data_IF_751906336746
#
_entry.id   IF_751906336746
#
_cell.length_a   1.000
_cell.length_b   1.000
_cell.length_c   1.000
_cell.angle_alpha   90.00
_cell.angle_beta   90.00
_cell.angle_gamma   90.00
#
_symmetry.space_group_name_H-M   'P 1'
#
loop_
_entity.id
_entity.type
_entity.pdbx_description
1 polymer ?
#
# COMPACT_ATOMS: atom_id res chain seq x y z
N UNK A 1 7.11 -22.07 0.66
CA UNK A 1 7.64 -22.82 1.16
C UNK A 1 8.29 -22.64 2.74
N UNK A 2 8.09 -21.20 3.60
CA UNK A 2 8.83 -21.06 4.67
C UNK A 2 10.49 -21.39 4.61
N UNK A 3 11.13 -21.93 3.41
CA UNK A 3 12.63 -21.65 4.00
C UNK A 3 13.05 -20.32 3.20
N UNK A 4 14.36 -19.75 3.86
CA UNK A 4 15.02 -18.95 3.49
C UNK A 4 15.70 -18.97 2.00
N UNK A 5 15.08 -17.40 1.62
CA UNK A 5 15.54 -17.24 0.33
C UNK A 5 17.14 -16.89 0.25
N UNK A 6 18.07 -17.04 -1.00
CA UNK A 6 19.36 -16.36 -1.32
C UNK A 6 18.77 -15.25 -1.97
N UNK A 7 19.41 -13.89 -1.44
CA UNK A 7 19.18 -12.39 -1.91
C UNK A 7 20.10 -12.43 -3.46
N UNK A 8 19.48 -11.86 -4.24
CA UNK A 8 19.32 -11.77 -5.79
C UNK A 8 19.50 -10.74 -6.17
N UNK A 9 18.82 -9.70 -5.95
CA UNK A 9 19.09 -8.25 -6.54
C UNK A 9 17.87 -7.46 -5.70
N UNK A 10 18.11 -6.46 -6.59
CA UNK A 10 17.28 -5.67 -5.80
C UNK A 10 15.93 -4.47 -6.74
N UNK A 11 15.39 -4.42 -6.63
CA UNK A 11 14.30 -3.74 -7.33
C UNK A 11 13.72 -1.88 -6.69
N UNK A 12 13.28 -1.36 -7.46
CA UNK A 12 12.50 -0.17 -7.18
C UNK A 12 11.16 -0.20 -6.82
N UNK A 13 10.42 -0.18 -5.93
CA UNK A 13 9.23 -0.47 -5.89
C UNK A 13 8.97 1.40 -5.73
N UNK A 14 7.47 1.98 -6.37
CA UNK A 14 6.97 3.19 -6.45
C UNK A 14 5.61 3.28 -5.90
N UNK A 15 5.72 3.56 -4.59
CA UNK A 15 4.56 3.84 -4.04
C UNK A 15 4.09 5.65 -3.84
N UNK A 16 2.69 5.31 -3.87
CA UNK A 16 2.34 7.33 -3.65
C UNK A 16 1.81 6.98 -1.95
N UNK A 17 2.15 8.28 -1.38
CA UNK A 17 2.04 8.70 -0.08
C UNK A 17 1.84 10.26 -0.34
N UNK A 18 1.97 10.76 1.23
CA UNK A 18 0.92 11.73 1.13
C UNK A 18 1.66 12.53 0.73
N UNK A 19 0.70 13.86 -0.05
CA UNK A 19 1.00 15.00 -0.53
C UNK A 19 2.21 16.14 0.90
N UNK A 20 3.04 16.58 -0.04
CA UNK A 20 3.77 17.02 0.43
C UNK A 20 3.40 19.46 -0.17
N UNK A 21 2.95 19.81 0.95
CA UNK A 21 2.58 21.02 0.45
C UNK A 21 2.28 21.24 -0.57
N UNK A 22 0.83 20.46 -0.38
CA UNK A 22 -0.31 20.33 -1.90
C UNK A 22 0.14 19.37 -2.96
N UNK A 23 1.62 19.00 -3.48
CA UNK A 23 2.18 18.23 -4.41
C UNK A 23 2.00 16.64 -4.39
N UNK A 24 1.96 16.09 -4.84
CA UNK A 24 1.74 14.13 -5.04
C UNK A 24 3.09 14.15 -4.83
N UNK A 25 3.03 13.54 -3.59
CA UNK A 25 4.51 12.28 -3.65
C UNK A 25 4.65 11.09 -3.98
N UNK A 26 5.44 10.74 -4.03
CA UNK A 26 5.99 9.06 -4.25
C UNK A 26 7.17 8.65 -3.81
N UNK A 27 7.28 7.63 -2.78
CA UNK A 27 8.15 6.90 -2.18
C UNK A 27 8.69 6.12 -3.53
N UNK A 28 10.34 6.01 -3.78
CA UNK A 28 11.02 5.26 -4.42
C UNK A 28 11.58 4.50 -3.36
N UNK A 29 11.53 2.85 -3.01
CA UNK A 29 11.83 1.94 -2.04
C UNK A 29 12.64 1.05 -2.89
N UNK A 30 13.97 0.70 -2.74
CA UNK A 30 14.66 -0.43 -2.71
C UNK A 30 14.31 -1.28 -1.97
N UNK A 31 13.66 -2.15 -2.69
CA UNK A 31 13.34 -3.58 -2.18
C UNK A 31 14.21 -4.91 -2.39
N UNK A 32 14.74 -5.39 -1.89
CA UNK A 32 15.04 -6.94 -1.92
C UNK A 32 14.57 -7.90 -2.66
N UNK A 33 15.16 -8.61 -3.60
CA UNK A 33 14.28 -10.14 -4.13
C UNK A 33 15.46 -11.11 -4.21
N UNK A 34 14.64 -11.92 -3.45
CA UNK A 34 15.15 -13.23 -3.21
C UNK A 34 14.77 -14.37 -4.13
N UNK A 35 15.90 -15.67 -4.19
CA UNK A 35 15.50 -16.64 -4.82
C UNK A 35 15.18 -17.93 -3.69
N UNK A 36 14.57 -18.89 -4.21
CA UNK A 36 13.60 -19.88 -2.97
C UNK A 36 15.30 -21.04 -4.12
N UNK A 37 15.91 -21.32 -3.03
CA UNK A 37 16.73 -22.88 -3.63
C UNK A 37 15.78 -24.04 -3.85
N UNK A 38 14.54 -24.52 -3.13
CA UNK A 38 13.38 -25.22 -3.37
C UNK A 38 13.42 -25.55 -4.48
N UNK A 39 13.52 -26.33 -5.12
CA UNK A 39 13.29 -27.13 -6.63
C UNK A 39 11.68 -27.08 -6.69
N UNK A 40 10.82 -27.59 -5.67
CA UNK A 40 9.35 -28.41 -5.91
C UNK A 40 8.40 -26.69 -5.41
N UNK A 41 9.51 -25.22 -4.93
CA UNK A 41 9.01 -24.29 -4.50
C UNK A 41 8.26 -23.67 -6.17
N UNK A 42 6.54 -23.28 -6.27
CA UNK A 42 6.15 -22.76 -7.24
C UNK A 42 6.45 -21.37 -7.39
N UNK A 43 6.86 -20.21 -6.14
CA UNK A 43 7.31 -19.18 -6.04
C UNK A 43 9.41 -19.29 -5.96
N UNK A 44 10.20 -19.55 -7.33
CA UNK A 44 11.13 -19.22 -7.01
C UNK A 44 11.58 -17.83 -6.54
N UNK A 45 11.13 -16.91 -7.01
CA UNK A 45 11.55 -15.66 -7.29
C UNK A 45 10.55 -15.38 -6.12
N UNK A 46 11.00 -13.80 -5.39
CA UNK A 46 10.15 -13.58 -3.91
C UNK A 46 10.45 -12.08 -4.04
N UNK A 47 10.03 -11.23 -3.24
CA UNK A 47 10.02 -9.81 -2.95
C UNK A 47 10.23 -9.89 -1.51
N UNK A 48 11.22 -8.94 -0.15
CA UNK A 48 10.72 -8.57 0.62
C UNK A 48 9.60 -8.22 0.92
N UNK A 49 8.61 -8.34 1.88
CA UNK A 49 7.38 -7.63 2.36
C UNK A 49 7.73 -6.72 2.51
N UNK A 50 6.86 -5.89 3.06
CA UNK A 50 7.02 -4.29 3.77
C UNK A 50 5.71 -4.32 4.25
N UNK A 51 5.15 -5.12 5.13
CA UNK A 51 3.77 -5.08 5.92
C UNK A 51 3.96 -3.31 6.50
N UNK A 52 4.99 -2.67 7.19
CA UNK A 52 4.71 -1.35 7.78
C UNK A 52 4.75 -0.51 6.94
N UNK A 53 5.28 -0.80 5.52
CA UNK A 53 4.68 0.50 4.97
C UNK A 53 3.57 0.67 3.59
N UNK A 54 3.49 -0.80 3.28
CA UNK A 54 2.32 -1.15 2.58
C UNK A 54 1.69 -2.41 1.91
N UNK A 55 0.56 -2.80 2.17
CA UNK A 55 -0.05 -3.96 1.94
C UNK A 55 0.80 -4.82 0.43
N UNK A 56 0.89 -6.19 0.36
CA UNK A 56 1.27 -6.55 -0.98
C UNK A 56 0.64 -6.28 -2.10
N UNK A 57 1.74 -5.68 -3.06
CA UNK A 57 1.19 -5.34 -4.13
C UNK A 57 0.41 -4.29 -4.59
N UNK A 58 0.31 -3.11 -2.88
CA UNK A 58 -0.25 -2.13 -3.30
C UNK A 58 0.38 -1.06 -3.61
N UNK A 59 -0.67 -0.06 -4.40
CA UNK A 59 0.96 1.33 -5.12
C UNK A 59 0.29 2.11 -4.10
N UNK A 60 -0.36 2.26 -2.99
CA UNK A 60 -0.30 3.24 -1.65
C UNK A 60 0.38 2.82 -0.39
N UNK A 61 1.01 3.46 0.40
CA UNK A 61 1.19 3.94 1.73
C UNK A 61 0.20 3.44 2.58
N UNK A 62 0.01 2.96 3.56
CA UNK A 62 -0.81 2.78 4.60
C UNK A 62 -1.04 3.77 5.23
N UNK A 63 -0.09 4.81 5.05
CA UNK A 63 -0.52 6.28 5.93
C UNK A 63 -1.15 7.35 4.91
N UNK A 64 -0.93 7.04 3.77
CA UNK A 64 -1.52 7.75 2.74
C UNK A 64 -3.66 6.67 2.82
N UNK A 65 -3.59 5.92 2.78
CA UNK A 65 -5.03 5.41 3.22
C UNK A 65 -4.96 6.07 4.21
N UNK A 66 -5.22 5.75 5.59
CA UNK A 66 -4.90 6.67 6.66
C UNK A 66 -5.68 8.22 6.55
N UNK A 67 -4.46 9.11 5.66
CA UNK A 67 -4.26 10.28 5.42
C UNK A 67 -5.60 10.48 4.33
N UNK A 68 -6.37 9.50 3.90
CA UNK A 68 -7.66 9.44 3.06
C UNK A 68 -8.72 10.31 3.86
N UNK A 69 -8.55 8.82 4.64
CA UNK A 69 -10.08 8.70 5.83
C UNK A 69 -9.98 9.76 6.49
N UNK A 70 -8.97 10.28 6.83
CA UNK A 70 -8.99 11.77 7.54
C UNK A 70 -9.40 13.03 6.60
N UNK A 71 -8.97 13.14 5.65
CA UNK A 71 -9.58 14.42 4.93
C UNK A 71 -10.78 14.12 4.39
N UNK A 72 -11.52 12.95 3.86
CA UNK A 72 -13.02 13.09 3.83
C UNK A 72 -13.88 13.02 5.08
N UNK A 73 -13.50 12.24 5.96
CA UNK A 73 -14.23 12.05 7.20
C UNK A 73 -13.98 13.13 8.61
N UNK A 74 -12.89 13.55 8.08
CA UNK A 74 -12.76 14.79 9.75
C UNK A 74 -13.15 16.25 8.81
N UNK A 75 -11.88 16.38 7.68
CA UNK A 75 -12.24 17.81 6.74
C UNK A 75 -13.72 17.45 5.69
N UNK A 76 -14.19 17.23 6.02
CA UNK A 76 -15.13 16.87 4.90
C UNK A 76 -14.90 17.20 3.36
N UNK A 77 -13.25 17.17 3.51
CA UNK A 77 -13.08 17.27 1.50
C UNK A 77 -13.48 16.30 1.01
N UNK A 78 -14.36 16.75 -0.60
CA UNK A 78 -14.66 15.70 -1.23
C UNK A 78 -13.51 14.73 -1.96
N UNK A 79 -14.01 13.82 -2.45
CA UNK A 79 -12.85 12.62 -2.80
C UNK A 79 -12.44 12.83 -3.94
N UNK A 80 -12.80 13.83 -5.05
CA UNK A 80 -12.38 14.46 -5.75
C UNK A 80 -10.79 15.16 -5.95
N UNK A 81 -11.17 16.18 -4.71
CA UNK A 81 -10.40 17.19 -4.27
C UNK A 81 -8.89 16.16 -3.66
N UNK A 82 -9.08 14.98 -3.03
CA UNK A 82 -8.37 14.00 -2.48
C UNK A 82 -7.23 13.56 -3.37
N UNK A 83 -8.19 13.20 -4.29
CA UNK A 83 -7.44 12.41 -5.49
C UNK A 83 -6.83 13.56 -6.31
N UNK A 84 -7.35 14.57 -6.63
CA UNK A 84 -6.10 15.76 -6.97
C UNK A 84 -4.65 16.30 -6.01
N UNK A 85 -5.10 16.17 -5.27
CA UNK A 85 -3.92 16.43 -4.01
C UNK A 85 -3.09 15.13 -4.11
N UNK A 86 -3.44 13.97 -4.50
CA UNK A 86 -2.34 12.79 -4.38
C UNK A 86 -2.22 12.69 -5.86
N UNK A 87 -3.09 12.83 -6.71
CA UNK A 87 -2.67 12.87 -8.11
C UNK A 87 -2.88 11.20 -8.72
N UNK A 88 -3.93 10.93 -7.95
CA UNK A 88 -4.16 9.58 -8.30
C UNK A 88 -6.06 9.81 -8.52
N UNK A 89 -6.36 8.35 -9.44
CA UNK A 89 -7.92 8.46 -10.07
C UNK A 89 -8.58 8.63 -8.92
N UNK A 90 -9.81 9.05 -9.35
CA UNK A 90 -11.17 9.03 -8.31
C UNK A 90 -11.31 7.34 -7.34
N UNK A 91 -11.65 6.38 -8.31
CA UNK A 91 -11.90 5.10 -8.50
C UNK A 91 -11.24 4.85 -7.40
N UNK A 92 -9.71 5.04 -7.65
CA UNK A 92 -9.14 4.56 -6.79
C UNK A 92 -8.54 4.77 -4.98
N UNK A 93 -9.20 5.82 -5.00
CA UNK A 93 -9.04 6.97 -3.74
C UNK A 93 -10.07 6.32 -2.72
N UNK A 94 -11.57 6.82 -3.83
CA UNK A 94 -12.80 5.85 -3.09
C UNK A 94 -12.63 4.03 -2.55
N UNK A 95 -11.74 3.32 -3.60
CA UNK A 95 -11.63 1.52 -3.49
C UNK A 95 -11.00 1.65 -2.07
N UNK A 96 -9.74 2.49 -2.02
CA UNK A 96 -8.60 2.55 -1.01
C UNK A 96 -9.61 3.05 0.24
N UNK A 97 -10.40 3.93 0.83
CA UNK A 97 -11.53 4.50 1.42
C UNK A 97 -12.35 3.69 2.19
N UNK A 98 -13.39 2.91 0.74
CA UNK A 98 -13.64 2.07 1.18
C UNK A 98 -13.07 0.29 1.97
N UNK A 99 -12.32 0.30 1.02
CA UNK A 99 -11.49 -0.90 1.82
C UNK A 99 -11.17 -0.82 3.14
N UNK A 100 -10.84 0.40 3.42
CA UNK A 100 -10.10 0.29 4.97
C UNK A 100 -11.00 1.25 5.93
N UNK A 101 -12.38 1.62 5.49
CA UNK A 101 -13.42 1.23 6.52
C UNK A 101 -13.92 -0.07 6.78
N UNK A 102 -14.39 -0.70 5.62
CA UNK A 102 -14.46 -2.66 5.80
C UNK A 102 -13.68 -2.74 6.87
N UNK A 103 -12.13 -2.42 6.24
CA UNK A 103 -11.63 -3.88 7.45
C UNK A 103 -11.54 -3.01 8.62
N UNK A 104 -12.06 -1.57 9.09
CA UNK A 104 -11.85 -0.90 10.19
C UNK A 104 -12.96 -1.61 11.02
N UNK A 105 -14.66 -1.77 10.11
CA UNK A 105 -15.21 -1.94 10.53
C UNK A 105 -15.36 -3.46 10.78
N UNK A 106 -15.16 -4.64 9.98
CA UNK A 106 -15.57 -6.39 10.26
C UNK A 106 -14.16 -6.77 10.68
N UNK A 107 -12.86 -6.40 10.64
CA UNK A 107 -11.88 -6.84 11.72
C UNK A 107 -11.84 -6.23 13.02
N UNK A 108 -12.98 -5.90 13.53
CA UNK A 108 -13.31 -5.36 15.28
C UNK A 108 -13.33 -6.71 15.71
N UNK A 109 -13.03 -7.32 17.24
CA UNK A 109 -13.70 -8.07 18.05
C UNK A 109 -14.95 -7.58 18.67
N UNK A 110 -15.97 -8.34 17.92
CA UNK A 110 -17.29 -7.79 18.15
C UNK A 110 -18.57 -7.43 17.01
N UNK A 111 -17.86 -7.30 15.71
CA UNK A 111 -18.43 -7.11 14.42
C UNK A 111 -19.24 -8.54 14.38
N UNK A 112 -20.39 -8.51 14.43
CA UNK A 112 -21.05 -9.69 13.68
C UNK A 112 -21.41 -10.02 12.62
#
# INVERSE_FOLDING_TARGET
CGVVGRLRDHIERRVTDLPIVGHPTRLHVRVPRFTCGNTECVTRIFQQRMPALAEPRAKTTRRCTRWILQRLAVDRTSVSAVAKALGLGWDLVNDLAVSEIRTMVYDQPGHF
#
